data_IF_400049116335
#
_entry.id   IF_400049116335
#
_cell.length_a   1.000
_cell.length_b   1.000
_cell.length_c   1.000
_cell.angle_alpha   90.00
_cell.angle_beta   90.00
_cell.angle_gamma   90.00
#
_symmetry.space_group_name_H-M   'P 1'
#
loop_
_entity.id
_entity.type
_entity.pdbx_description
1 polymer ?
#
# COMPACT_ATOMS: atom_id res chain seq x y z
N UNK A 1 16.08 60.99 27.98
CA UNK A 1 15.42 61.79 26.81
C UNK A 1 15.68 60.59 25.54
N UNK A 2 14.91 59.94 24.70
CA UNK A 2 13.73 60.13 24.42
C UNK A 2 13.59 58.38 23.99
N UNK A 3 12.16 58.26 24.57
CA UNK A 3 11.22 57.40 23.54
C UNK A 3 11.40 56.50 22.37
N UNK A 4 10.83 55.21 22.45
CA UNK A 4 9.46 54.48 21.96
C UNK A 4 9.58 54.09 20.63
N UNK A 5 9.87 53.36 20.03
CA UNK A 5 8.40 51.90 19.92
C UNK A 5 8.40 50.80 19.48
N UNK A 6 8.03 49.55 19.63
CA UNK A 6 7.79 48.46 19.15
C UNK A 6 7.24 49.02 17.82
N UNK A 7 6.73 48.33 17.04
CA UNK A 7 5.39 47.85 16.12
C UNK A 7 5.21 46.91 15.97
N UNK A 8 3.96 46.31 16.09
CA UNK A 8 3.72 44.93 15.91
C UNK A 8 3.41 44.25 14.22
N UNK A 9 3.40 43.19 14.16
CA UNK A 9 2.81 41.86 13.43
C UNK A 9 1.82 42.45 12.34
N UNK A 10 2.51 41.84 11.13
CA UNK A 10 1.37 41.70 9.85
C UNK A 10 1.65 40.93 9.09
N UNK A 11 1.60 39.41 8.85
CA UNK A 11 1.67 38.80 7.76
C UNK A 11 0.83 39.11 6.51
N UNK A 12 1.10 39.02 5.59
CA UNK A 12 0.49 38.92 4.55
C UNK A 12 0.42 37.32 3.99
N UNK A 13 -0.55 37.00 4.27
CA UNK A 13 -0.38 35.45 3.06
C UNK A 13 -0.45 35.66 1.68
N UNK A 14 0.46 35.07 0.99
CA UNK A 14 0.46 35.11 -0.63
C UNK A 14 0.59 33.55 -0.39
N UNK A 15 -0.98 33.42 -0.29
CA UNK A 15 -1.37 32.25 -1.36
C UNK A 15 -0.69 32.14 -2.63
N UNK A 16 0.69 31.74 -3.32
CA UNK A 16 0.69 31.01 -4.46
C UNK A 16 -0.62 30.10 -4.82
N UNK A 17 -1.46 30.24 -5.56
CA UNK A 17 -2.09 29.19 -6.31
C UNK A 17 -1.09 28.07 -7.08
N UNK A 18 -1.50 27.15 -6.06
CA UNK A 18 -0.57 25.53 -6.57
C UNK A 18 -1.27 25.48 -8.05
N UNK A 19 0.19 25.81 -9.02
CA UNK A 19 -0.45 25.38 -10.31
C UNK A 19 -1.31 23.98 -10.30
N UNK A 20 -2.71 23.23 -10.49
CA UNK A 20 -3.31 22.28 -10.95
C UNK A 20 -2.23 22.06 -11.96
N UNK A 21 -1.53 21.18 -11.88
CA UNK A 21 -0.51 20.37 -12.21
C UNK A 21 -1.62 19.18 -12.41
N UNK A 22 -2.23 19.05 -13.47
CA UNK A 22 -3.31 18.41 -14.53
C UNK A 22 -3.00 17.47 -15.28
N UNK A 23 -1.76 16.96 -14.71
CA UNK A 23 -0.92 15.53 -15.15
C UNK A 23 -1.93 14.78 -14.61
N UNK A 24 -3.33 15.15 -15.29
CA UNK A 24 -4.15 14.04 -15.81
C UNK A 24 -3.16 12.48 -17.03
N UNK A 25 -2.57 11.76 -16.49
CA UNK A 25 -2.05 10.68 -17.19
C UNK A 25 -3.12 10.36 -17.55
N UNK A 26 -3.80 10.87 -18.57
CA UNK A 26 -4.12 10.93 -20.06
C UNK A 26 -3.18 10.16 -20.77
N UNK A 27 -2.73 8.63 -20.92
CA UNK A 27 -2.15 8.07 -21.35
C UNK A 27 -3.27 7.77 -22.22
N UNK A 28 -3.20 8.40 -23.27
CA UNK A 28 -4.53 7.67 -24.61
C UNK A 28 -4.00 6.82 -25.11
N UNK A 29 -4.70 5.51 -24.60
CA UNK A 29 -3.87 4.24 -25.43
C UNK A 29 -4.85 4.00 -26.82
N UNK A 30 -3.81 5.33 -27.68
CA UNK A 30 -3.97 5.70 -28.93
C UNK A 30 -3.20 4.20 -29.51
N UNK A 31 -3.83 3.49 -30.19
CA UNK A 31 -3.50 2.24 -31.04
C UNK A 31 -2.18 2.45 -31.66
N UNK A 32 -1.79 4.14 -32.07
CA UNK A 32 -0.53 3.79 -32.64
C UNK A 32 0.43 3.99 -31.17
N UNK A 33 0.56 4.10 -30.02
CA UNK A 33 1.32 3.87 -29.01
C UNK A 33 1.56 2.41 -28.96
N UNK A 34 0.36 1.26 -29.64
CA UNK A 34 0.63 -0.04 -29.63
C UNK A 34 1.81 -0.53 -30.72
N UNK A 35 1.87 0.42 -31.64
CA UNK A 35 2.98 0.49 -32.53
C UNK A 35 4.06 0.60 -32.37
N UNK A 36 4.44 1.48 -31.26
CA UNK A 36 6.01 1.88 -30.88
C UNK A 36 6.30 1.08 -29.42
N UNK A 37 5.37 0.32 -28.97
CA UNK A 37 5.44 -0.28 -28.40
C UNK A 37 6.37 -1.42 -28.11
N UNK A 38 5.78 -1.88 -30.16
CA UNK A 38 6.28 -3.16 -30.68
C UNK A 38 7.75 -2.96 -31.63
N UNK A 39 7.97 -1.45 -31.74
CA UNK A 39 9.55 -0.82 -32.68
C UNK A 39 10.31 -0.34 -31.36
N UNK A 40 10.14 -0.82 -29.89
CA UNK A 40 11.08 -0.35 -29.10
C UNK A 40 12.22 -1.35 -29.43
N UNK A 41 13.54 -0.99 -29.31
CA UNK A 41 14.22 -1.69 -29.38
C UNK A 41 14.44 -2.85 -27.76
N UNK A 42 15.33 -3.69 -28.30
CA UNK A 42 15.05 -5.49 -27.46
C UNK A 42 15.50 -4.73 -26.01
N UNK A 43 16.27 -3.56 -25.54
CA UNK A 43 16.59 -3.32 -24.33
C UNK A 43 15.35 -2.83 -23.71
N UNK A 44 15.36 -2.47 -24.39
CA UNK A 44 13.58 -1.74 -23.81
C UNK A 44 12.68 -2.20 -23.10
N UNK A 45 12.18 -3.39 -24.35
CA UNK A 45 11.41 -4.24 -23.98
C UNK A 45 11.77 -5.17 -22.99
N UNK A 46 13.16 -5.61 -23.02
CA UNK A 46 13.45 -6.65 -21.72
C UNK A 46 13.62 -6.06 -20.64
N UNK A 47 13.64 -4.58 -20.33
CA UNK A 47 13.64 -3.44 -18.83
C UNK A 47 12.13 -3.66 -18.49
N UNK A 48 11.35 -3.34 -19.68
CA UNK A 48 9.55 -3.30 -19.06
C UNK A 48 9.54 -5.27 -19.25
N UNK A 49 9.22 -5.74 -19.58
CA UNK A 49 9.02 -6.91 -18.77
C UNK A 49 10.12 -7.30 -17.66
N UNK A 50 10.72 -6.88 -17.33
CA UNK A 50 11.36 -7.22 -15.50
C UNK A 50 10.60 -5.96 -14.89
N UNK A 51 10.18 -4.76 -15.43
CA UNK A 51 9.60 -3.81 -14.22
C UNK A 51 8.52 -3.71 -13.33
N UNK A 52 7.91 -5.13 -13.93
CA UNK A 52 6.74 -5.96 -13.17
C UNK A 52 6.73 -7.20 -11.81
N UNK A 53 8.15 -7.93 -12.25
CA UNK A 53 8.62 -8.43 -11.70
C UNK A 53 9.05 -8.27 -10.40
N UNK A 54 8.90 -9.47 -9.23
CA UNK A 54 9.14 -9.26 -7.88
C UNK A 54 10.74 -10.07 -8.00
N UNK A 55 11.62 -8.80 -6.93
CA UNK A 55 12.91 -9.46 -6.69
C UNK A 55 12.81 -11.10 -6.18
N UNK A 56 11.59 -11.11 -5.24
CA UNK A 56 11.28 -12.48 -4.19
C UNK A 56 10.07 -12.96 -4.64
N UNK A 57 9.62 -14.54 -5.37
CA UNK A 57 8.60 -14.73 -5.21
C UNK A 57 7.65 -14.75 -4.84
N UNK A 58 8.14 -14.88 -3.23
CA UNK A 58 7.09 -15.15 -1.82
C UNK A 58 7.64 -14.28 -0.80
N UNK A 59 7.10 -13.72 -0.46
CA UNK A 59 7.17 -12.56 0.81
C UNK A 59 6.63 -12.72 2.04
N UNK A 60 7.20 -12.60 2.94
CA UNK A 60 7.04 -12.87 4.49
C UNK A 60 5.81 -11.97 5.02
N UNK A 61 4.61 -12.61 5.33
CA UNK A 61 3.68 -11.70 5.65
C UNK A 61 3.97 -12.32 7.54
N UNK A 62 3.61 -11.13 8.20
CA UNK A 62 3.27 -11.95 9.81
C UNK A 62 2.03 -11.11 10.33
N UNK A 63 0.90 -11.90 10.78
CA UNK A 63 -0.37 -11.62 11.41
C UNK A 63 -0.20 -11.27 12.80
N UNK A 64 -0.53 -10.33 13.48
CA UNK A 64 -0.87 -9.78 14.47
C UNK A 64 -2.41 -9.25 15.49
N UNK A 65 -2.90 -10.25 15.77
CA UNK A 65 -3.91 -10.04 16.58
C UNK A 65 -4.13 -8.67 17.23
N UNK A 66 -5.33 -8.06 17.07
CA UNK A 66 -5.69 -6.88 17.83
C UNK A 66 -6.68 -6.79 18.34
N UNK A 67 -6.97 -6.17 19.87
CA UNK A 67 -8.40 -6.94 20.21
C UNK A 67 -8.27 -8.19 20.98
N UNK A 68 -9.96 -8.39 20.82
CA UNK A 68 -10.00 -9.57 21.07
C UNK A 68 -10.25 -10.86 20.18
N UNK A 69 -9.19 -10.52 18.96
CA UNK A 69 -9.24 -11.83 18.09
C UNK A 69 -8.05 -12.61 18.46
N UNK A 70 -8.84 -14.39 17.81
CA UNK A 70 -7.99 -15.18 18.35
C UNK A 70 -6.30 -15.12 17.98
N UNK A 71 -5.83 -15.66 18.54
CA UNK A 71 -4.46 -15.66 18.41
C UNK A 71 -4.01 -16.68 17.53
N UNK A 72 -2.83 -16.71 16.12
CA UNK A 72 -2.57 -17.58 15.26
C UNK A 72 -1.62 -18.43 15.94
N UNK A 73 -1.71 -19.96 15.71
CA UNK A 73 -0.50 -20.62 16.00
C UNK A 73 0.74 -20.62 15.11
N UNK A 74 0.59 -20.01 14.16
CA UNK A 74 1.97 -19.22 13.42
C UNK A 74 1.67 -17.94 13.13
N UNK A 75 2.01 -17.04 13.12
CA UNK A 75 1.92 -15.35 13.12
C UNK A 75 2.56 -15.07 11.47
N UNK A 76 3.29 -15.95 11.11
CA UNK A 76 4.57 -15.80 10.01
C UNK A 76 4.19 -16.34 9.07
N UNK A 77 3.67 -16.03 7.65
CA UNK A 77 3.37 -17.21 6.46
C UNK A 77 3.88 -16.75 5.52
N UNK A 78 4.62 -17.36 4.26
CA UNK A 78 5.28 -16.73 3.23
C UNK A 78 3.88 -17.20 2.35
N UNK A 79 3.82 -15.83 1.40
CA UNK A 79 2.69 -15.67 0.16
C UNK A 79 3.53 -15.33 -0.86
N UNK A 80 3.03 -15.65 -2.02
CA UNK A 80 3.08 -14.88 -3.12
C UNK A 80 3.23 -14.29 -3.60
N UNK A 81 4.11 -13.10 -4.13
CA UNK A 81 3.99 -11.64 -4.30
C UNK A 81 2.91 -11.33 -5.40
N UNK A 82 2.92 -12.50 -6.08
CA UNK A 82 1.56 -11.61 -7.20
C UNK A 82 -0.10 -12.26 -6.83
N UNK A 83 0.11 -12.51 -5.79
CA UNK A 83 -1.17 -12.82 -5.01
C UNK A 83 -2.54 -11.22 -4.33
N UNK A 84 -3.54 -11.52 -4.77
CA UNK A 84 -3.95 -10.56 -4.35
C UNK A 84 -4.73 -10.47 -2.87
N UNK A 85 -5.04 -9.33 -2.29
CA UNK A 85 -4.87 -9.21 -0.67
C UNK A 85 -5.69 -10.08 -0.77
N UNK A 86 -6.94 -9.81 -1.21
CA UNK A 86 -8.37 -11.18 -1.09
C UNK A 86 -8.04 -12.54 -0.32
N UNK A 87 -6.69 -12.99 -0.82
CA UNK A 87 -6.79 -14.44 -0.68
C UNK A 87 -5.59 -14.69 0.74
N UNK A 88 -5.80 -13.04 1.30
CA UNK A 88 -4.72 -13.13 2.12
C UNK A 88 -6.11 -12.95 3.53
N UNK A 89 -6.97 -12.36 2.83
CA UNK A 89 -8.07 -11.85 3.94
C UNK A 89 -8.82 -13.37 3.86
N UNK A 90 -8.67 -13.96 2.93
CA UNK A 90 -10.06 -15.10 2.55
C UNK A 90 -9.09 -16.65 3.48
N UNK A 91 -7.69 -16.70 3.61
CA UNK A 91 -6.88 -17.56 4.41
C UNK A 91 -6.85 -17.20 5.75
N UNK A 92 -7.09 -15.68 6.10
CA UNK A 92 -7.33 -15.52 7.94
C UNK A 92 -8.67 -15.99 8.01
N UNK A 93 -9.76 -15.66 7.64
CA UNK A 93 -11.14 -16.40 7.34
C UNK A 93 -10.98 -17.83 7.68
N UNK A 94 -10.38 -18.69 7.24
CA UNK A 94 -10.35 -19.82 7.40
C UNK A 94 -9.50 -20.48 8.73
N UNK A 95 -7.98 -19.66 8.79
CA UNK A 95 -6.95 -20.30 9.64
C UNK A 95 -8.74 -19.60 11.20
N UNK A 96 -8.81 -18.23 11.55
CA UNK A 96 -9.73 -17.67 12.84
C UNK A 96 -10.69 -18.83 12.81
N UNK A 97 -11.49 -19.71 11.62
CA UNK A 97 -12.40 -20.15 11.99
C UNK A 97 -13.99 -19.52 12.31
N UNK A 98 -13.63 -18.00 11.27
CA UNK A 98 -14.95 -17.05 11.10
C UNK A 98 -16.10 -17.89 10.49
N UNK A 99 -17.06 -17.23 11.04
CA UNK A 99 -18.40 -17.93 10.55
C UNK A 99 -18.69 -17.34 9.19
N UNK A 100 -19.96 -17.39 8.56
CA UNK A 100 -20.26 -16.58 6.91
C UNK A 100 -20.74 -15.49 7.74
N UNK A 101 -21.48 -14.97 8.90
CA UNK A 101 -21.54 -13.39 9.47
C UNK A 101 -20.53 -12.84 9.89
N UNK A 102 -19.12 -13.35 10.09
CA UNK A 102 -18.37 -12.84 11.26
C UNK A 102 -17.19 -12.17 9.91
N UNK A 103 -17.21 -10.76 10.52
CA UNK A 103 -16.23 -9.55 9.51
C UNK A 103 -14.97 -9.75 10.38
N UNK A 104 -13.96 -10.11 9.58
CA UNK A 104 -12.54 -9.85 9.53
C UNK A 104 -12.11 -8.87 9.15
N UNK A 105 -11.42 -7.68 9.71
CA UNK A 105 -10.57 -6.34 9.66
C UNK A 105 -9.53 -6.47 9.63
N UNK A 106 -8.73 -6.26 8.14
CA UNK A 106 -7.02 -6.78 7.85
C UNK A 106 -6.33 -4.67 8.01
N UNK A 107 -5.16 -4.92 8.65
CA UNK A 107 -5.07 -3.09 8.37
C UNK A 107 -3.35 -3.90 8.30
N UNK A 108 -2.77 -2.91 7.56
CA UNK A 108 -0.93 -2.91 7.16
C UNK A 108 -0.73 -1.96 8.36
N UNK A 109 0.71 -2.66 8.66
CA UNK A 109 1.35 -1.69 10.17
C UNK A 109 0.18 -1.07 11.19
N UNK A 110 -0.88 -1.93 11.28
CA UNK A 110 -1.90 -1.12 12.32
C UNK A 110 -1.94 0.79 11.65
N UNK A 111 -1.79 1.34 10.56
CA UNK A 111 -2.29 2.53 9.69
C UNK A 111 -3.37 2.32 8.81
N UNK A 112 -3.85 1.75 7.75
CA UNK A 112 -4.74 1.73 6.97
C UNK A 112 -5.16 0.11 6.44
N UNK A 113 -6.79 0.12 5.82
CA UNK A 113 -7.01 -1.38 5.12
C UNK A 113 -6.80 -1.18 3.76
N UNK A 114 -5.98 -2.06 3.26
CA UNK A 114 -5.28 -1.95 2.01
C UNK A 114 -6.82 -2.70 1.13
N UNK A 115 -6.87 -2.38 -0.35
CA UNK A 115 -7.95 -2.76 -0.92
C UNK A 115 -8.03 -4.28 -1.13
N UNK A 116 -8.97 -5.07 -1.71
CA UNK A 116 -8.77 -6.10 -1.77
C UNK A 116 -8.08 -6.65 -3.03
N UNK A 117 -8.00 -5.87 -4.34
CA UNK A 117 -7.51 -5.75 -5.56
C UNK A 117 -6.03 -5.75 -5.32
N UNK A 118 -5.73 -5.16 -4.40
CA UNK A 118 -4.24 -4.85 -4.17
C UNK A 118 -3.04 -5.84 -4.23
N UNK A 119 -2.06 -5.65 -4.70
CA UNK A 119 -1.02 -6.69 -4.79
C UNK A 119 -0.24 -7.00 -3.54
N UNK A 120 0.32 -8.43 -2.92
CA UNK A 120 0.92 -8.42 -2.04
C UNK A 120 2.66 -8.02 -1.87
N UNK A 121 2.84 -8.32 -3.08
CA UNK A 121 4.07 -8.11 -3.47
C UNK A 121 4.24 -6.09 -3.58
N UNK A 122 3.67 -5.99 -3.87
CA UNK A 122 3.60 -4.41 -3.85
C UNK A 122 3.62 -3.93 -2.53
N UNK A 123 2.53 -4.28 -1.35
CA UNK A 123 2.38 -4.23 0.28
C UNK A 123 3.90 -4.32 0.70
N UNK A 124 4.22 -4.99 0.94
CA UNK A 124 5.53 -5.77 1.07
C UNK A 124 6.55 -4.55 0.43
N UNK A 125 6.94 -4.27 -0.58
CA UNK A 125 7.87 -3.58 -1.19
C UNK A 125 7.53 -2.25 -0.27
N UNK A 126 6.39 -1.91 -0.80
CA UNK A 126 6.26 -0.22 0.71
C UNK A 126 6.62 -0.43 1.71
N UNK A 127 5.71 -1.27 2.00
CA UNK A 127 5.02 -1.44 3.99
C UNK A 127 5.86 -2.50 4.94
N UNK A 128 7.26 -2.97 3.82
CA UNK A 128 7.54 -4.22 4.86
C UNK A 128 7.85 -3.20 6.10
N UNK A 129 8.81 -3.62 6.94
CA UNK A 129 9.10 -3.33 8.42
C UNK A 129 11.11 -4.01 7.94
N UNK A 130 11.53 -2.94 7.64
CA UNK A 130 13.41 -2.82 7.11
C UNK A 130 14.11 -4.05 7.95
N UNK A 131 13.62 -3.93 8.96
CA UNK A 131 14.45 -4.51 10.30
C UNK A 131 14.59 -6.28 9.97
N UNK A 132 12.85 -6.95 9.76
CA UNK A 132 13.03 -8.10 9.78
C UNK A 132 12.36 -8.73 8.36
N UNK A 133 12.45 -7.99 7.18
CA UNK A 133 11.95 -7.58 6.06
C UNK A 133 10.28 -8.32 5.71
N UNK A 134 9.69 -8.47 6.90
CA UNK A 134 8.33 -8.82 6.79
C UNK A 134 7.19 -7.60 6.86
N UNK A 135 6.02 -8.41 6.24
CA UNK A 135 5.07 -7.17 5.91
C UNK A 135 3.85 -7.64 7.01
N UNK A 136 3.80 -6.90 7.89
CA UNK A 136 3.03 -6.53 9.40
C UNK A 136 1.34 -6.30 8.82
N UNK A 137 0.70 -7.40 8.93
CA UNK A 137 -0.65 -7.58 8.76
C UNK A 137 -1.47 -7.67 10.27
N UNK A 138 -2.05 -6.29 10.60
CA UNK A 138 -2.84 -6.58 11.78
C UNK A 138 -4.24 -7.23 11.49
N UNK A 139 -4.75 -8.04 12.24
CA UNK A 139 -6.24 -8.07 12.12
C UNK A 139 -7.26 -8.15 13.46
N UNK A 140 -8.53 -7.57 13.35
CA UNK A 140 -10.23 -7.27 14.52
C UNK A 140 -10.76 -8.07 14.03
N UNK A 141 -11.75 -8.56 14.54
CA UNK A 141 -13.23 -9.18 14.59
C UNK A 141 -13.95 -7.72 14.56
N UNK A 142 -13.50 -7.25 15.27
CA UNK A 142 -14.40 -5.16 15.25
C UNK A 142 -13.71 -3.98 14.48
N UNK A 143 -13.57 -3.63 14.03
CA UNK A 143 -13.68 -2.22 13.42
C UNK A 143 -12.28 -1.46 14.31
N UNK A 144 -11.21 -1.54 14.15
CA UNK A 144 -10.45 -0.88 14.98
C UNK A 144 -9.93 0.56 14.96
N UNK A 145 -10.21 1.03 13.96
CA UNK A 145 -9.75 2.25 13.42
C UNK A 145 -10.59 2.46 12.67
N UNK A 146 -11.49 3.55 13.18
CA UNK A 146 -12.78 4.23 12.74
C UNK A 146 -13.46 5.62 13.06
#
# INVERSE_FOLDING_TARGET
>A
MSESSLPVRSSPSQATPIPDDDHEADLPLTMTASVVLTSLPRDATAALKDAGAFDKPKVTVRFKAIGSAPILKQPVCRINATQRFEAVVAYLRRVVKCGPQDSVFLYVNNTFAPSLDEIVGNLHRCFRNQTDDQLVVSYSMTPAFG
#
